data_IF_468611588462
#
_entry.id   IF_468611588462
#
_cell.length_a   1.000
_cell.length_b   1.000
_cell.length_c   1.000
_cell.angle_alpha   90.00
_cell.angle_beta   90.00
_cell.angle_gamma   90.00
#
_symmetry.space_group_name_H-M   'P 1'
#
loop_
_entity.id
_entity.type
_entity.pdbx_description
1 polymer ?
#
# COMPACT_ATOMS: atom_id res chain seq x y z
N UNK A 1 -8.26 26.92 -42.42
CA UNK A 1 -8.66 25.31 -42.30
C UNK A 1 -8.18 25.51 -40.58
N UNK A 2 -9.38 25.40 -39.46
CA UNK A 2 -8.70 25.24 -38.62
C UNK A 2 -8.02 23.75 -38.20
N UNK A 3 -6.87 23.99 -37.47
CA UNK A 3 -6.36 22.22 -36.88
C UNK A 3 -7.06 21.55 -36.21
N UNK A 4 -7.49 20.54 -36.20
CA UNK A 4 -8.42 19.18 -35.82
C UNK A 4 -7.31 18.43 -35.43
N UNK A 5 -6.75 18.57 -33.41
CA UNK A 5 -5.79 18.06 -32.81
C UNK A 5 -6.88 16.70 -32.80
N UNK A 6 -6.31 15.40 -32.69
CA UNK A 6 -6.54 14.25 -31.66
C UNK A 6 -6.02 13.94 -30.66
N UNK A 7 -6.39 13.83 -29.63
CA UNK A 7 -6.17 13.28 -28.19
C UNK A 7 -6.05 11.90 -28.38
N UNK A 8 -5.17 11.04 -27.31
CA UNK A 8 -4.97 10.21 -27.00
C UNK A 8 -6.12 9.38 -26.24
N UNK A 9 -6.61 8.51 -26.77
CA UNK A 9 -7.78 7.62 -25.18
C UNK A 9 -7.04 7.70 -24.07
N UNK A 10 -7.61 8.12 -22.79
CA UNK A 10 -7.52 8.08 -21.23
C UNK A 10 -8.37 7.48 -20.44
N UNK A 11 -7.87 7.53 -19.47
CA UNK A 11 -9.34 6.49 -18.52
C UNK A 11 -9.09 7.05 -17.11
N UNK A 12 -10.28 7.16 -16.18
CA UNK A 12 -10.36 8.37 -15.32
C UNK A 12 -11.63 7.32 -14.40
N UNK A 13 -11.67 7.29 -13.13
CA UNK A 13 -12.83 6.90 -12.24
C UNK A 13 -13.31 7.69 -11.99
N UNK A 14 -14.90 7.69 -11.96
CA UNK A 14 -16.01 8.75 -11.65
C UNK A 14 -15.69 9.43 -10.48
N UNK A 15 -14.92 8.48 -9.52
CA UNK A 15 -14.80 9.26 -8.56
C UNK A 15 -13.71 10.05 -8.35
N UNK A 16 -12.58 10.25 -9.08
CA UNK A 16 -12.00 11.32 -9.14
C UNK A 16 -12.36 12.40 -10.19
N UNK A 17 -13.06 12.12 -10.85
CA UNK A 17 -13.92 13.15 -11.94
C UNK A 17 -14.66 13.83 -11.67
N UNK A 18 -15.76 13.11 -10.82
CA UNK A 18 -17.40 13.47 -10.12
C UNK A 18 -17.30 12.92 -9.02
N UNK A 19 -16.41 12.57 -7.59
CA UNK A 19 -16.92 11.53 -6.80
C UNK A 19 -17.86 11.12 -6.70
N UNK A 20 -18.39 10.39 -7.97
CA UNK A 20 -19.13 8.98 -8.54
C UNK A 20 -20.52 9.30 -8.09
N UNK A 21 -20.94 10.92 -8.56
CA UNK A 21 -21.61 11.34 -8.91
C UNK A 21 -21.34 11.64 -10.17
N UNK A 22 -22.46 11.36 -11.54
CA UNK A 22 -22.52 11.16 -12.88
C UNK A 22 -22.87 12.88 -13.04
N UNK A 23 -23.69 13.64 -12.63
CA UNK A 23 -24.35 14.68 -12.79
C UNK A 23 -23.58 15.62 -12.30
N UNK A 24 -22.65 15.73 -11.58
CA UNK A 24 -21.61 16.48 -10.84
C UNK A 24 -20.87 17.09 -12.17
N UNK A 25 -21.00 18.77 -12.28
CA UNK A 25 -19.81 19.40 -13.45
C UNK A 25 -18.48 18.88 -13.04
N UNK A 26 -17.63 18.96 -14.28
CA UNK A 26 -16.24 19.01 -14.06
C UNK A 26 -15.57 19.87 -15.50
N UNK A 27 -14.87 20.35 -14.57
CA UNK A 27 -14.09 21.34 -16.34
C UNK A 27 -12.71 20.60 -16.90
N UNK A 28 -13.52 20.82 -18.18
CA UNK A 28 -12.10 20.45 -19.48
C UNK A 28 -11.68 21.46 -19.89
N UNK A 29 -9.89 21.52 -19.72
CA UNK A 29 -9.15 22.58 -20.21
C UNK A 29 -8.52 22.11 -21.66
N UNK A 30 -8.29 23.09 -22.42
CA UNK A 30 -7.29 22.67 -23.98
C UNK A 30 -6.14 23.61 -23.98
N UNK A 31 -5.09 22.91 -23.45
CA UNK A 31 -3.92 23.95 -23.69
C UNK A 31 -3.08 23.41 -24.97
N UNK A 32 -2.45 24.44 -25.34
CA UNK A 32 -1.14 24.27 -25.96
C UNK A 32 -0.14 24.31 -25.60
N UNK A 33 0.90 23.28 -25.88
CA UNK A 33 2.02 22.94 -25.56
C UNK A 33 2.82 23.98 -26.31
N UNK A 34 3.73 24.41 -25.71
CA UNK A 34 4.85 25.27 -25.83
C UNK A 34 6.01 25.11 -25.58
N UNK A 35 6.65 24.10 -25.48
CA UNK A 35 8.01 23.65 -25.26
C UNK A 35 8.55 24.31 -23.71
N UNK A 36 9.38 24.27 -23.23
CA UNK A 36 10.02 24.69 -22.07
C UNK A 36 8.93 26.12 -21.38
N UNK A 37 7.98 26.90 -22.30
CA UNK A 37 7.19 27.75 -21.24
C UNK A 37 5.75 27.20 -21.04
N UNK A 38 5.19 27.50 -20.44
CA UNK A 38 4.02 27.53 -19.69
C UNK A 38 2.85 27.28 -20.90
N UNK A 39 2.31 26.45 -20.20
CA UNK A 39 1.30 25.76 -21.46
C UNK A 39 -0.20 27.05 -21.79
N UNK A 40 -0.14 27.19 -22.96
CA UNK A 40 -1.08 28.39 -22.99
C UNK A 40 -2.78 27.19 -23.26
N UNK A 41 -3.51 28.13 -22.42
CA UNK A 41 -5.42 27.73 -21.95
C UNK A 41 -5.45 28.30 -23.19
N UNK A 42 -5.84 27.69 -24.74
CA UNK A 42 -7.18 27.56 -25.54
C UNK A 42 -8.17 27.69 -25.14
N UNK A 43 -8.91 27.07 -24.15
CA UNK A 43 -9.99 27.73 -23.66
C UNK A 43 -10.61 25.91 -22.96
N UNK A 44 -11.83 26.38 -22.31
CA UNK A 44 -12.53 25.31 -21.58
C UNK A 44 -14.05 25.07 -21.68
N UNK A 45 -14.79 24.16 -21.56
CA UNK A 45 -15.88 23.69 -20.95
C UNK A 45 -16.31 22.85 -19.75
N UNK A 46 -17.54 23.37 -19.28
CA UNK A 46 -18.04 22.55 -18.22
C UNK A 46 -18.58 21.45 -18.90
N UNK A 47 -18.43 20.04 -18.29
CA UNK A 47 -19.65 19.11 -18.67
C UNK A 47 -19.79 18.23 -17.54
N UNK A 48 -20.74 17.48 -18.25
CA UNK A 48 -20.89 16.02 -16.81
C UNK A 48 -21.08 14.89 -17.87
N UNK A 49 -20.86 13.71 -17.01
CA UNK A 49 -20.75 12.51 -17.62
C UNK A 49 -21.91 12.38 -18.51
N UNK A 50 -23.24 12.67 -18.39
CA UNK A 50 -24.37 12.24 -19.40
C UNK A 50 -24.13 12.71 -20.63
N UNK A 51 -23.61 14.32 -20.56
CA UNK A 51 -23.26 14.80 -22.13
C UNK A 51 -22.15 14.34 -22.36
N UNK A 52 -21.17 14.04 -22.01
CA UNK A 52 -20.33 12.85 -22.85
C UNK A 52 -20.48 11.73 -23.31
N UNK A 53 -21.41 11.44 -22.59
CA UNK A 53 -22.10 9.86 -23.72
C UNK A 53 -23.07 10.23 -24.68
N UNK A 54 -23.76 11.54 -24.57
CA UNK A 54 -24.51 11.95 -25.69
C UNK A 54 -24.57 11.78 -26.92
N UNK A 55 -22.98 11.68 -27.21
CA UNK A 55 -22.27 12.08 -28.65
C UNK A 55 -22.59 13.43 -29.26
N UNK A 56 -22.00 13.42 -30.88
CA UNK A 56 -22.40 14.39 -31.88
C UNK A 56 -22.45 15.82 -31.68
N UNK A 57 -22.80 16.37 -30.32
CA UNK A 57 -22.92 18.01 -30.89
C UNK A 57 -21.50 19.00 -30.41
N UNK A 58 -20.62 17.74 -29.61
CA UNK A 58 -19.68 18.12 -29.14
C UNK A 58 -19.63 19.92 -27.80
N UNK A 59 -18.54 19.56 -27.23
CA UNK A 59 -18.34 20.63 -25.73
C UNK A 59 -18.05 21.91 -27.04
N UNK A 60 -18.82 23.18 -26.80
CA UNK A 60 -18.24 24.43 -27.02
C UNK A 60 -17.19 24.93 -26.27
N UNK A 61 -15.58 24.98 -26.67
CA UNK A 61 -14.44 25.35 -25.79
C UNK A 61 -15.44 26.98 -25.61
N UNK A 62 -14.73 27.64 -24.59
CA UNK A 62 -14.56 29.00 -24.31
C UNK A 62 -13.44 29.62 -24.27
N UNK A 63 -13.13 30.55 -24.47
CA UNK A 63 -12.05 31.28 -23.86
C UNK A 63 -11.79 31.67 -22.48
N UNK A 64 -10.65 31.72 -21.67
CA UNK A 64 -10.20 31.78 -20.15
C UNK A 64 -11.15 33.03 -19.74
N UNK A 65 -11.69 33.06 -18.72
CA UNK A 65 -12.09 33.74 -18.04
C UNK A 65 -13.46 34.69 -18.55
N UNK A 66 -14.27 33.96 -19.52
CA UNK A 66 -15.58 34.13 -20.48
C UNK A 66 -16.47 34.11 -19.94
N UNK A 67 -17.40 35.01 -19.70
CA UNK A 67 -18.89 34.02 -19.51
C UNK A 67 -19.54 33.24 -20.53
N UNK A 68 -20.43 32.70 -20.20
CA UNK A 68 -21.31 31.68 -20.68
C UNK A 68 -21.92 32.36 -22.10
N UNK A 69 -21.95 33.44 -22.24
CA UNK A 69 -22.44 34.16 -24.02
C UNK A 69 -21.30 34.35 -24.52
N UNK A 70 -19.65 34.09 -24.25
CA UNK A 70 -18.68 34.28 -25.51
C UNK A 70 -18.58 33.35 -26.32
N UNK A 71 -18.41 33.94 -27.66
CA UNK A 71 -18.02 32.67 -28.72
C UNK A 71 -17.42 31.79 -28.55
N UNK A 72 -17.50 31.03 -28.96
CA UNK A 72 -16.42 29.84 -28.64
C UNK A 72 -15.38 29.24 -29.61
N UNK A 73 -14.24 29.33 -28.83
CA UNK A 73 -12.71 29.22 -29.86
C UNK A 73 -12.73 27.71 -30.28
N UNK A 74 -13.59 27.01 -30.01
CA UNK A 74 -13.59 25.72 -31.17
C UNK A 74 -14.58 24.49 -30.28
N UNK A 75 -14.39 23.59 -30.26
CA UNK A 75 -15.56 22.53 -30.55
C UNK A 75 -14.41 21.15 -29.87
N UNK A 76 -14.79 20.70 -28.53
CA UNK A 76 -14.15 19.34 -28.26
C UNK A 76 -15.03 18.38 -28.47
N UNK A 77 -14.89 17.18 -29.02
CA UNK A 77 -15.62 15.96 -29.47
C UNK A 77 -15.17 14.79 -28.90
N UNK A 78 -16.15 14.32 -28.39
CA UNK A 78 -15.96 12.53 -27.73
C UNK A 78 -16.32 12.02 -29.04
N UNK A 79 -14.86 11.33 -29.38
CA UNK A 79 -15.23 10.04 -30.07
C UNK A 79 -15.75 8.85 -29.86
N UNK A 80 -15.49 8.36 -29.05
CA UNK A 80 -15.87 6.95 -28.23
C UNK A 80 -16.02 7.66 -26.44
N UNK A 81 -16.69 7.02 -25.86
CA UNK A 81 -17.12 7.18 -24.56
C UNK A 81 -17.11 5.38 -24.29
N UNK A 82 -17.16 4.85 -23.26
CA UNK A 82 -17.33 3.51 -22.91
C UNK A 82 -17.06 3.89 -21.17
N UNK A 83 -18.04 3.19 -20.16
CA UNK A 83 -17.97 3.30 -18.87
C UNK A 83 -17.67 1.61 -18.85
N UNK A 84 -16.94 1.53 -18.08
CA UNK A 84 -16.75 -0.17 -17.62
C UNK A 84 -16.78 0.07 -16.13
N UNK A 85 -17.32 -1.29 -15.44
CA UNK A 85 -17.23 -1.16 -13.78
C UNK A 85 -15.99 -2.23 -13.84
N UNK A 86 -15.03 -1.42 -12.91
CA UNK A 86 -13.33 -1.96 -12.55
C UNK A 86 -13.53 -2.46 -10.98
N UNK A 87 -13.09 -4.15 -10.90
CA UNK A 87 -13.14 -4.47 -9.22
C UNK A 87 -11.73 -3.74 -8.88
N UNK A 88 -12.39 -4.05 -7.53
CA UNK A 88 -12.05 -3.28 -5.97
C UNK A 88 -10.80 -4.35 -5.38
N UNK A 89 -10.08 -3.58 -4.86
CA UNK A 89 -9.29 -4.50 -3.38
C UNK A 89 -10.17 -5.56 -3.07
N UNK A 90 -10.89 -4.98 -2.39
CA UNK A 90 -12.28 -5.57 -1.27
C UNK A 90 -12.91 -6.67 -2.20
N UNK A 91 -13.13 -6.41 -3.64
CA UNK A 91 -14.04 -7.25 -4.40
C UNK A 91 -12.87 -8.58 -4.44
N UNK A 92 -11.78 -8.34 -4.56
CA UNK A 92 -11.23 -9.71 -4.85
C UNK A 92 -10.54 -10.43 -3.19
N UNK A 93 -10.79 -9.19 -2.38
CA UNK A 93 -10.94 -9.97 -0.57
C UNK A 93 -12.06 -10.82 -0.12
N UNK A 94 -13.45 -10.05 -1.05
CA UNK A 94 -14.88 -10.92 -0.72
C UNK A 94 -15.00 -12.13 -1.68
N UNK A 95 -14.06 -12.36 -2.96
CA UNK A 95 -13.59 -13.29 -3.77
C UNK A 95 -12.82 -14.58 -3.34
N UNK A 96 -12.60 -14.25 -1.97
CA UNK A 96 -11.53 -15.34 -1.40
C UNK A 96 -10.06 -15.70 -1.90
N UNK A 97 -9.44 -14.13 -2.73
CA UNK A 97 -8.44 -14.11 -2.47
C UNK A 97 -7.49 -13.76 -1.13
N UNK A 98 -6.40 -14.89 -1.18
CA UNK A 98 -5.25 -14.91 0.18
C UNK A 98 -4.80 -13.91 -0.01
N UNK A 99 -4.40 -13.54 1.25
CA UNK A 99 -3.32 -12.41 1.92
C UNK A 99 -2.09 -13.23 2.47
N UNK A 100 -1.23 -13.17 2.22
CA UNK A 100 0.05 -13.54 3.26
C UNK A 100 0.67 -12.75 3.56
N UNK A 101 0.98 -11.96 4.87
CA UNK A 101 1.58 -11.22 5.62
C UNK A 101 3.10 -12.18 6.25
N UNK A 102 4.20 -11.57 5.65
CA UNK A 102 5.79 -11.71 5.61
C UNK A 102 5.91 -10.66 6.88
N UNK A 103 6.68 -10.98 8.09
CA UNK A 103 7.26 -9.98 8.66
C UNK A 103 8.86 -9.86 8.57
N UNK A 104 9.82 -8.81 8.71
CA UNK A 104 11.03 -8.89 8.42
C UNK A 104 11.46 -7.84 9.55
N UNK A 105 12.51 -8.09 10.84
CA UNK A 105 12.77 -7.31 11.62
C UNK A 105 14.74 -7.25 11.71
N UNK A 106 14.55 -5.93 11.57
CA UNK A 106 15.98 -5.01 11.80
C UNK A 106 17.04 -5.46 13.18
N UNK A 107 17.70 -6.48 12.87
CA UNK A 107 18.73 -6.41 14.04
C UNK A 107 20.09 -6.10 13.85
N UNK A 108 20.58 -4.78 13.05
CA UNK A 108 21.81 -4.34 12.70
C UNK A 108 22.32 -3.51 14.09
N UNK A 109 23.43 -3.33 14.01
CA UNK A 109 24.43 -2.63 15.08
C UNK A 109 24.01 -1.19 15.73
N UNK A 110 22.79 -0.65 14.26
CA UNK A 110 22.66 1.08 14.78
C UNK A 110 21.63 0.92 15.38
N UNK A 111 20.89 -0.37 16.03
CA UNK A 111 19.64 -0.30 16.83
C UNK A 111 20.21 -0.13 18.46
N UNK A 112 21.44 -0.57 18.24
CA UNK A 112 22.29 -0.67 19.72
C UNK A 112 21.54 -2.18 20.63
N UNK A 113 22.88 -2.98 21.00
CA UNK A 113 22.52 -3.84 21.80
C UNK A 113 21.08 -3.58 22.56
N UNK A 114 20.26 -4.89 22.91
CA UNK A 114 18.56 -4.81 23.66
C UNK A 114 18.96 -4.29 24.97
N UNK A 115 20.06 -4.45 26.03
CA UNK A 115 20.61 -4.41 27.00
C UNK A 115 20.66 -2.64 27.07
N UNK A 116 21.03 -2.04 26.10
CA UNK A 116 21.49 -0.52 26.60
C UNK A 116 20.21 0.04 26.79
N UNK A 117 19.65 1.06 26.98
CA UNK A 117 18.50 1.65 27.96
C UNK A 117 18.36 2.88 26.56
N UNK A 118 18.96 2.71 25.66
CA UNK A 118 19.04 3.80 24.57
C UNK A 118 18.96 2.74 22.80
N UNK A 119 19.12 1.48 23.58
CA UNK A 119 18.19 0.92 22.02
C UNK A 119 16.99 0.90 21.73
N UNK A 120 16.72 0.82 20.41
CA UNK A 120 14.93 0.34 19.80
C UNK A 120 14.79 -0.52 20.40
N UNK A 121 15.62 -1.44 20.77
CA UNK A 121 14.94 -2.98 21.01
C UNK A 121 15.09 -2.72 22.82
N UNK A 122 15.28 -2.11 22.75
CA UNK A 122 15.21 -2.41 24.61
C UNK A 122 13.84 -2.44 25.38
N UNK A 123 13.55 -3.60 26.25
CA UNK A 123 12.49 -3.70 26.45
C UNK A 123 12.52 -3.39 27.83
N UNK A 124 11.62 -2.33 28.08
CA UNK A 124 10.99 -1.61 29.15
C UNK A 124 9.79 -2.75 29.95
N UNK A 125 9.83 -3.36 30.93
CA UNK A 125 8.65 -3.53 31.77
C UNK A 125 7.11 -2.71 31.86
N UNK A 126 7.54 -1.28 31.61
CA UNK A 126 6.15 -0.58 31.93
C UNK A 126 5.59 0.04 30.06
N UNK A 127 6.54 -0.52 28.89
CA UNK A 127 6.11 0.02 27.81
C UNK A 127 6.68 -0.68 26.76
N UNK A 128 5.94 -0.97 25.84
CA UNK A 128 6.68 -1.67 24.55
C UNK A 128 8.22 -1.41 23.85
N UNK A 129 8.76 -1.72 23.33
CA UNK A 129 9.90 -0.55 22.67
C UNK A 129 9.61 -0.40 20.77
N UNK A 130 10.05 0.52 19.96
CA UNK A 130 9.39 0.95 19.15
C UNK A 130 9.42 -0.20 18.18
N UNK A 131 10.33 -1.35 18.48
CA UNK A 131 9.81 -2.11 17.32
C UNK A 131 8.69 -3.27 17.89
N UNK A 132 8.36 -3.12 19.01
CA UNK A 132 7.32 -3.74 19.50
C UNK A 132 5.98 -3.10 19.20
N UNK A 133 6.26 -1.54 19.15
CA UNK A 133 5.14 -0.97 18.54
C UNK A 133 4.02 -0.81 17.23
N UNK A 134 5.73 -0.63 16.40
CA UNK A 134 5.16 -1.05 14.93
C UNK A 134 4.55 -2.32 14.46
N UNK A 135 5.65 -3.34 15.23
CA UNK A 135 4.70 -4.86 15.01
C UNK A 135 3.16 -4.61 15.32
N UNK A 136 2.95 -4.42 16.31
CA UNK A 136 1.67 -4.32 16.58
C UNK A 136 0.81 -3.61 16.02
N UNK A 137 1.19 -1.93 15.80
CA UNK A 137 0.16 -0.87 14.99
C UNK A 137 0.26 -1.51 13.45
N UNK A 138 1.32 -1.67 13.09
CA UNK A 138 1.21 -2.25 11.43
C UNK A 138 0.64 -3.57 11.05
N UNK A 139 1.43 -4.34 11.67
CA UNK A 139 0.50 -5.57 12.09
C UNK A 139 -0.56 -5.91 12.12
N UNK A 140 -1.31 -5.20 12.81
CA UNK A 140 -2.87 -5.12 13.32
C UNK A 140 -3.61 -4.32 11.88
N UNK A 141 -2.86 -3.60 11.14
CA UNK A 141 -3.67 -2.76 9.94
C UNK A 141 -3.59 -3.99 9.22
N UNK A 142 -2.25 -4.96 8.81
CA UNK A 142 -2.08 -5.79 7.40
C UNK A 142 -2.63 -7.06 8.34
N UNK A 143 -2.84 -7.67 9.26
CA UNK A 143 -3.23 -8.72 9.76
C UNK A 143 -4.99 -9.19 9.67
N UNK A 144 -5.31 -7.99 9.15
CA UNK A 144 -6.77 -7.96 9.50
C UNK A 144 -7.39 -8.27 7.29
N UNK A 145 -6.03 -8.32 7.10
CA UNK A 145 -6.07 -8.90 5.53
C UNK A 145 -5.38 -10.19 5.48
N UNK A 146 -5.23 -10.34 6.66
CA UNK A 146 -4.31 -12.21 6.42
C UNK A 146 -5.03 -12.89 6.42
N UNK A 147 -4.92 -14.28 6.00
CA UNK A 147 -6.10 -15.10 5.83
C UNK A 147 -5.87 -16.52 6.19
N UNK A 148 -4.83 -17.00 7.06
CA UNK A 148 -4.69 -18.07 8.01
C UNK A 148 -4.39 -17.55 9.37
N UNK A 149 -4.26 -16.51 9.42
CA UNK A 149 -3.37 -15.86 10.90
C UNK A 149 -2.12 -16.60 11.34
N UNK A 150 -1.18 -17.29 9.96
CA UNK A 150 0.09 -17.99 10.31
C UNK A 150 1.14 -17.02 9.88
N UNK A 151 1.54 -16.06 10.11
CA UNK A 151 2.68 -14.96 10.29
C UNK A 151 4.52 -15.76 9.96
N UNK A 152 4.81 -15.68 8.82
CA UNK A 152 6.61 -16.10 8.40
C UNK A 152 7.24 -15.05 9.06
N UNK A 153 8.30 -15.16 9.67
CA UNK A 153 8.88 -14.32 10.80
C UNK A 153 10.37 -14.00 10.44
N UNK A 154 11.02 -13.16 9.70
CA UNK A 154 12.69 -13.60 9.80
C UNK A 154 12.87 -12.14 10.10
N UNK A 155 14.16 -12.56 10.85
CA UNK A 155 15.37 -10.90 11.41
C UNK A 155 16.45 -11.45 10.32
N UNK A 156 17.11 -9.85 10.39
CA UNK A 156 18.56 -9.62 9.40
C UNK A 156 19.06 -9.04 10.18
N UNK A 157 20.85 -9.02 9.94
CA UNK A 157 21.98 -8.28 10.31
C UNK A 157 22.26 -8.73 11.30
N UNK A 158 22.16 -9.66 11.85
CA UNK A 158 22.79 -10.40 13.28
C UNK A 158 23.57 -11.47 13.03
N UNK A 159 23.98 -11.78 14.08
CA UNK A 159 25.11 -13.04 14.25
C UNK A 159 24.16 -13.83 14.98
N UNK A 160 23.99 -15.40 14.30
CA UNK A 160 22.69 -15.81 14.63
C UNK A 160 23.24 -17.29 15.39
N UNK A 161 23.12 -18.27 16.26
CA UNK A 161 23.22 -19.63 16.96
C UNK A 161 22.89 -19.96 15.71
N UNK A 162 23.41 -21.39 15.75
CA UNK A 162 24.89 -21.60 16.66
C UNK A 162 26.29 -20.97 15.84
N UNK A 163 26.31 -20.95 15.07
CA UNK A 163 27.95 -20.50 14.30
C UNK A 163 28.25 -19.25 15.05
N UNK A 164 26.87 -18.50 15.11
CA UNK A 164 27.09 -16.91 15.27
C UNK A 164 27.91 -16.20 14.08
N UNK A 165 27.70 -16.37 13.13
CA UNK A 165 28.03 -15.84 11.93
C UNK A 165 26.83 -14.85 11.63
N UNK A 166 27.35 -13.75 10.85
CA UNK A 166 26.11 -12.59 10.07
C UNK A 166 25.38 -13.13 9.27
N UNK A 167 23.53 -13.53 9.65
CA UNK A 167 22.55 -13.49 8.85
C UNK A 167 21.97 -12.73 8.41
N UNK A 168 22.21 -12.28 6.75
CA UNK A 168 21.07 -11.53 6.72
C UNK A 168 19.56 -11.54 6.29
N UNK A 169 19.18 -13.29 6.28
CA UNK A 169 17.76 -13.50 6.01
C UNK A 169 17.46 -14.45 7.05
N UNK A 170 16.98 -14.59 8.41
CA UNK A 170 17.07 -15.82 9.23
C UNK A 170 15.50 -15.79 9.81
N UNK A 171 14.81 -17.05 10.09
CA UNK A 171 14.12 -17.13 10.93
C UNK A 171 14.26 -16.51 12.28
N UNK A 172 12.99 -16.68 12.82
CA UNK A 172 13.02 -15.64 13.91
C UNK A 172 12.54 -17.03 15.32
N UNK A 173 12.18 -18.30 13.82
CA UNK A 173 11.61 -19.34 15.38
C UNK A 173 13.38 -20.20 15.39
N UNK A 174 14.58 -19.73 14.82
CA UNK A 174 15.47 -20.56 14.28
C UNK A 174 15.26 -21.74 14.23
N UNK A 175 14.05 -21.94 13.02
CA UNK A 175 13.81 -23.42 12.38
C UNK A 175 13.46 -23.23 10.75
N UNK A 176 14.07 -23.78 10.18
CA UNK A 176 13.75 -23.85 9.09
C UNK A 176 12.37 -24.53 8.19
N UNK A 177 12.13 -25.59 8.99
CA UNK A 177 10.95 -26.29 8.97
C UNK A 177 9.86 -25.48 9.40
N UNK A 178 10.34 -24.42 10.34
CA UNK A 178 8.43 -23.34 11.13
C UNK A 178 9.22 -22.43 11.11
N UNK A 179 8.77 -21.78 10.34
CA UNK A 179 9.22 -20.37 10.13
C UNK A 179 7.86 -19.44 10.78
N UNK A 180 6.82 -20.01 10.21
CA UNK A 180 5.59 -19.23 10.56
C UNK A 180 5.06 -19.48 12.22
N UNK A 181 4.60 -18.24 12.97
CA UNK A 181 3.74 -18.33 14.06
C UNK A 181 2.63 -17.94 13.85
N UNK A 182 1.87 -18.41 14.70
CA UNK A 182 0.20 -17.73 15.15
C UNK A 182 -0.32 -16.24 15.64
N UNK A 183 -0.56 -16.10 14.87
CA UNK A 183 -1.17 -14.67 15.30
C UNK A 183 0.15 -13.56 15.80
N UNK A 184 -0.14 -12.41 16.18
CA UNK A 184 0.38 -11.09 16.35
C UNK A 184 1.22 -11.51 17.51
N UNK A 185 0.56 -11.81 18.44
CA UNK A 185 1.06 -12.05 19.56
C UNK A 185 2.63 -13.40 19.25
N UNK A 186 2.68 -14.04 18.98
CA UNK A 186 2.98 -14.96 18.54
C UNK A 186 4.38 -14.50 17.49
N UNK A 187 4.27 -13.43 16.95
CA UNK A 187 5.15 -12.59 15.86
C UNK A 187 6.20 -11.64 17.56
N UNK A 188 5.29 -11.28 18.41
CA UNK A 188 5.72 -10.64 19.19
C UNK A 188 6.63 -11.94 20.35
N UNK A 189 6.41 -13.21 20.26
CA UNK A 189 7.02 -14.09 21.30
C UNK A 189 8.16 -14.25 20.87
N UNK A 190 8.30 -14.74 19.25
CA UNK A 190 10.07 -14.75 18.92
C UNK A 190 10.61 -13.93 18.43
N UNK A 191 9.65 -12.70 18.45
CA UNK A 191 10.97 -11.57 18.74
C UNK A 191 11.36 -11.20 19.72
N UNK A 192 10.96 -11.24 21.21
CA UNK A 192 11.31 -11.28 22.16
C UNK A 192 12.82 -12.05 22.73
N UNK A 193 12.05 -13.63 22.29
CA UNK A 193 13.12 -14.67 22.24
C UNK A 193 14.38 -14.93 21.69
N UNK A 194 14.37 -14.05 20.45
CA UNK A 194 15.16 -13.53 19.42
C UNK A 194 16.24 -12.63 20.09
N UNK A 195 15.67 -11.78 21.04
CA UNK A 195 16.62 -10.84 21.07
C UNK A 195 17.18 -11.51 22.09
N UNK A 196 17.25 -12.33 23.28
CA UNK A 196 18.18 -13.15 24.23
C UNK A 196 19.20 -14.22 23.31
N UNK A 197 19.17 -14.43 22.24
CA UNK A 197 19.47 -15.19 21.44
C UNK A 197 20.60 -15.29 20.36
N UNK A 198 20.78 -13.59 19.81
CA UNK A 198 21.19 -13.00 18.64
C UNK A 198 22.23 -11.80 19.34
N UNK A 199 23.19 -11.60 18.50
CA UNK A 199 24.04 -10.77 18.46
C UNK A 199 24.03 -9.54 17.48
N UNK A 200 23.52 -8.55 17.56
CA UNK A 200 23.17 -7.37 16.89
C UNK A 200 24.77 -7.18 15.63
N UNK A 201 24.63 -6.95 14.76
CA UNK A 201 25.56 -6.89 13.85
C UNK A 201 25.43 -5.99 12.59
N UNK A 202 25.78 -6.38 11.28
CA UNK A 202 25.11 -5.71 10.24
C UNK A 202 25.90 -5.79 9.09
N UNK A 203 26.21 -5.25 8.03
CA UNK A 203 25.34 -4.11 7.43
C UNK A 203 23.76 -4.81 7.53
N UNK A 204 22.93 -3.62 7.06
CA UNK A 204 21.44 -3.44 6.64
C UNK A 204 21.35 -3.93 5.36
N UNK A 205 21.24 -5.09 4.90
CA UNK A 205 20.80 -5.57 3.74
C UNK A 205 19.50 -6.28 3.64
N UNK A 206 18.93 -5.79 2.52
CA UNK A 206 17.66 -5.72 2.34
C UNK A 206 17.47 -7.08 1.17
N UNK A 207 17.99 -7.09 -0.09
CA UNK A 207 18.01 -7.56 -1.23
C UNK A 207 17.92 -9.38 -0.31
N UNK A 208 18.32 -9.98 0.38
CA UNK A 208 17.92 -11.04 0.61
C UNK A 208 16.81 -11.53 1.59
N UNK A 209 16.57 -10.34 1.93
CA UNK A 209 14.95 -10.39 3.01
C UNK A 209 13.60 -10.36 1.62
N UNK A 210 14.35 -9.28 0.47
CA UNK A 210 13.13 -9.08 -0.34
C UNK A 210 13.09 -10.63 -1.35
N UNK A 211 14.55 -11.36 -1.81
CA UNK A 211 14.47 -12.73 -2.35
C UNK A 211 13.74 -13.48 -1.89
N UNK A 212 13.99 -13.70 -0.28
CA UNK A 212 13.13 -14.63 0.47
C UNK A 212 11.40 -14.71 0.32
N UNK A 213 11.10 -13.36 0.44
CA UNK A 213 9.72 -13.14 0.57
C UNK A 213 9.21 -13.56 -1.36
N UNK A 214 9.98 -12.67 -2.48
CA UNK A 214 10.00 -13.12 -3.62
C UNK A 214 9.81 -14.39 -4.07
N UNK A 215 10.89 -15.04 -3.53
CA UNK A 215 10.28 -16.74 -3.61
C UNK A 215 9.55 -17.48 -2.73
N UNK A 216 9.07 -17.46 -1.66
CA UNK A 216 7.62 -17.68 -1.18
C UNK A 216 6.19 -17.68 -2.01
N UNK A 217 6.20 -15.90 -2.77
CA UNK A 217 5.49 -15.46 -3.28
C UNK A 217 4.96 -16.40 -4.62
N UNK A 218 6.71 -16.97 -5.34
CA UNK A 218 6.90 -17.47 -6.73
C UNK A 218 6.38 -18.64 -6.52
N UNK A 219 6.08 -19.52 -5.09
CA UNK A 219 5.87 -20.91 -4.97
C UNK A 219 4.47 -21.17 -4.91
N UNK A 220 3.96 -19.90 -5.11
CA UNK A 220 2.11 -20.04 -4.58
C UNK A 220 1.39 -19.78 -5.92
N UNK A 221 0.68 -20.26 -6.61
CA UNK A 221 0.19 -20.36 -8.18
C UNK A 221 -0.90 -18.80 -7.85
N UNK A 222 -1.03 -18.21 -8.78
CA UNK A 222 -1.88 -17.32 -9.11
C UNK A 222 -2.51 -17.46 -10.67
N UNK A 223 -4.10 -17.81 -9.76
CA UNK A 223 -4.73 -18.34 -11.12
C UNK A 223 -6.13 -17.93 -11.07
N UNK A 224 -7.15 -18.15 -11.92
CA UNK A 224 -8.73 -16.86 -12.01
C UNK A 224 -9.35 -18.24 -10.23
N UNK A 225 -8.93 -19.49 -10.44
CA UNK A 225 -9.28 -20.11 -9.47
C UNK A 225 -8.54 -20.40 -8.00
N UNK A 226 -7.10 -19.72 -8.03
CA UNK A 226 -6.15 -19.48 -6.81
C UNK A 226 -5.77 -18.38 -6.90
N UNK A 227 -6.31 -17.57 -6.23
CA UNK A 227 -5.67 -16.62 -5.88
C UNK A 227 -4.19 -16.05 -5.00
N UNK A 228 -3.49 -15.72 -5.19
CA UNK A 228 -2.40 -15.72 -3.69
C UNK A 228 -1.62 -14.11 -3.73
N UNK A 229 -1.67 -13.37 -2.88
CA UNK A 229 -0.72 -12.34 -2.86
C UNK A 229 -0.43 -12.24 -1.36
N UNK A 230 1.19 -11.67 -1.85
CA UNK A 230 2.10 -11.42 -0.15
C UNK A 230 2.23 -9.94 0.21
N UNK A 231 2.19 -9.55 1.18
CA UNK A 231 2.63 -8.42 2.17
C UNK A 231 3.93 -8.78 2.49
N UNK A 232 5.08 -8.23 2.25
CA UNK A 232 6.49 -8.40 3.18
C UNK A 232 6.28 -7.09 3.82
N UNK A 233 6.18 -7.05 5.53
CA UNK A 233 6.68 -5.80 5.78
C UNK A 233 7.57 -5.89 6.62
N UNK A 234 8.65 -4.77 6.50
CA UNK A 234 10.20 -5.29 6.86
C UNK A 234 10.20 -4.00 7.78
N UNK A 235 10.72 -3.99 9.39
CA UNK A 235 11.13 -2.80 10.33
C UNK A 235 12.13 -2.74 10.36
N UNK A 236 12.88 -1.23 10.19
CA UNK A 236 14.49 -0.76 10.52
C UNK A 236 14.35 0.19 10.68
N UNK A 237 15.81 0.63 11.28
CA UNK A 237 15.77 2.25 11.97
C UNK A 237 17.09 3.00 11.37
N UNK A 238 17.50 2.06 9.44
CA UNK A 238 18.33 2.39 8.99
C UNK A 238 18.16 2.34 7.68
N UNK A 239 18.65 3.34 6.59
CA UNK A 239 18.74 3.27 5.12
C UNK A 239 19.89 1.53 5.02
N UNK A 240 19.29 1.05 4.03
CA UNK A 240 20.23 0.24 2.85
C UNK A 240 21.80 0.49 2.87
N UNK A 241 22.33 -0.39 3.27
CA UNK A 241 23.90 -0.57 2.71
C UNK A 241 23.99 -0.01 1.60
N UNK A 242 25.07 0.88 1.43
CA UNK A 242 25.69 1.67 0.13
C UNK A 242 25.82 0.01 -1.03
N UNK A 243 26.85 -0.73 -0.34
CA UNK A 243 27.00 -2.22 -1.20
C UNK A 243 25.91 -2.76 -1.63
N UNK A 244 24.39 -3.06 -0.60
CA UNK A 244 23.41 -4.01 -1.17
C UNK A 244 22.64 -2.98 -2.15
N UNK A 245 22.97 -2.10 -2.06
CA UNK A 245 21.61 -0.49 -2.78
C UNK A 245 21.57 -1.46 -3.81
N UNK A 246 22.39 -1.65 -4.43
CA UNK A 246 22.11 -2.59 -6.52
C UNK A 246 21.75 -4.02 -6.70
N UNK A 247 21.74 -4.75 -5.80
CA UNK A 247 20.98 -5.96 -5.35
C UNK A 247 19.69 -5.71 -4.70
N UNK A 248 19.56 -4.81 -3.66
CA UNK A 248 18.05 -4.42 -3.21
C UNK A 248 17.40 -3.67 -4.24
N UNK A 249 18.04 -3.08 -5.01
CA UNK A 249 17.22 -2.65 -6.79
C UNK A 249 16.84 -3.84 -7.57
N UNK A 250 17.90 -4.44 -7.46
CA UNK A 250 17.44 -5.87 -8.73
C UNK A 250 16.22 -6.79 -8.08
N UNK A 251 16.48 -6.99 -6.97
CA UNK A 251 15.44 -7.70 -6.10
C UNK A 251 14.33 -7.18 -6.06
N UNK A 252 14.06 -5.87 -5.71
CA UNK A 252 12.89 -5.62 -5.98
C UNK A 252 11.98 -5.59 -7.25
N UNK A 253 13.50 -5.24 -8.32
CA UNK A 253 12.67 -5.34 -9.92
C UNK A 253 12.40 -6.27 -10.25
N UNK A 254 12.89 -7.68 -9.82
CA UNK A 254 12.39 -8.95 -10.03
C UNK A 254 11.22 -9.61 -9.14
N UNK A 255 11.01 -8.92 -8.08
CA UNK A 255 9.94 -9.04 -7.11
C UNK A 255 8.64 -7.90 -7.97
N UNK A 256 9.01 -7.56 -8.30
CA UNK A 256 7.65 -6.53 -9.10
C UNK A 256 7.26 -7.41 -10.35
N UNK A 257 7.32 -8.34 -10.85
CA UNK A 257 7.00 -9.32 -11.59
C UNK A 257 6.00 -10.51 -10.29
N UNK A 258 5.74 -10.66 -9.53
CA UNK A 258 5.55 -11.18 -8.49
C UNK A 258 4.38 -10.92 -8.23
N UNK A 259 3.35 -11.56 -7.60
CA UNK A 259 2.03 -11.02 -6.23
C UNK A 259 2.52 -10.95 -5.01
N UNK A 260 3.43 -9.91 -5.06
CA UNK A 260 4.34 -8.61 -4.06
C UNK A 260 4.09 -7.92 -3.76
N UNK A 261 3.77 -7.14 -2.65
CA UNK A 261 4.14 -5.34 -2.34
C UNK A 261 5.15 -5.86 -0.98
N UNK A 262 5.43 -4.68 -1.00
CA UNK A 262 6.78 -4.15 0.42
C UNK A 262 6.57 -2.88 0.97
N UNK A 263 6.34 -3.35 2.24
CA UNK A 263 5.69 -2.21 3.15
C UNK A 263 7.02 -1.78 3.78
N UNK A 264 8.15 -0.89 4.30
CA UNK A 264 9.33 -0.69 4.72
C UNK A 264 8.55 0.98 5.85
N UNK A 265 8.95 0.26 7.08
CA UNK A 265 8.54 0.94 8.24
C UNK A 265 10.04 1.53 8.96
N UNK A 266 9.94 2.87 8.91
CA UNK A 266 11.39 3.39 9.47
C UNK A 266 11.31 4.05 10.29
N UNK A 267 12.10 3.30 11.49
CA UNK A 267 12.05 3.57 12.97
C UNK A 267 12.89 4.64 13.28
N UNK A 268 12.93 5.51 14.25
CA UNK A 268 14.10 6.63 14.97
C UNK A 268 14.22 7.69 13.90
N UNK A 269 15.94 8.34 13.99
CA UNK A 269 15.86 9.59 12.84
C UNK A 269 17.34 9.26 12.21
N UNK A 270 17.05 8.18 11.53
CA UNK A 270 18.14 7.92 10.57
C UNK A 270 18.25 8.84 9.40
N UNK A 271 18.57 9.12 8.35
CA UNK A 271 18.58 9.83 6.98
C UNK A 271 17.76 8.15 6.04
N UNK A 272 16.83 8.53 6.12
CA UNK A 272 15.65 7.52 4.90
C UNK A 272 15.68 8.27 3.93
N UNK A 273 16.76 8.55 3.02
CA UNK A 273 16.62 9.47 1.97
C UNK A 273 17.52 8.29 0.77
N UNK A 274 17.72 6.88 0.65
CA UNK A 274 17.54 6.18 -0.05
C UNK A 274 16.26 5.40 0.46
N UNK A 275 15.71 5.06 1.27
CA UNK A 275 14.51 4.39 1.33
C UNK A 275 13.22 5.09 0.73
N UNK A 276 13.00 6.50 0.48
CA UNK A 276 12.45 6.78 -0.39
C UNK A 276 12.79 7.39 -1.72
N UNK A 277 14.20 6.66 -1.90
CA UNK A 277 13.67 6.42 -3.58
C UNK A 277 13.10 4.96 -4.12
N UNK A 278 13.51 3.90 -3.20
CA UNK A 278 13.19 2.76 -3.51
C UNK A 278 11.55 2.54 -3.06
N UNK A 279 10.92 3.66 -2.92
CA UNK A 279 9.47 3.77 -2.63
C UNK A 279 8.66 4.17 -3.77
N UNK A 280 9.81 4.54 -5.16
CA UNK A 280 9.59 5.43 -6.44
C UNK A 280 8.22 6.34 -6.95
N UNK A 281 7.98 7.34 -6.30
CA UNK A 281 6.60 7.46 -6.43
C UNK A 281 6.64 8.19 -7.90
N UNK A 282 7.69 9.14 -7.94
CA UNK A 282 7.46 9.87 -9.84
C UNK A 282 8.21 9.37 -10.56
N UNK A 283 9.09 7.80 -10.58
CA UNK A 283 9.16 7.31 -11.42
C UNK A 283 9.59 5.47 -11.36
N UNK A 284 9.33 4.52 -12.01
CA UNK A 284 9.51 3.10 -12.15
C UNK A 284 11.16 3.09 -11.42
N UNK A 285 11.68 2.52 -10.85
CA UNK A 285 12.85 2.21 -9.81
C UNK A 285 13.56 1.03 -11.42
N UNK A 286 14.77 1.38 -11.55
CA UNK A 286 15.82 1.33 -12.40
C UNK A 286 17.43 0.65 -12.47
N UNK A 287 17.36 -0.58 -12.79
CA UNK A 287 18.74 -0.72 -12.11
C UNK A 287 20.15 -0.04 -12.68
N UNK A 288 21.36 -0.44 -12.97
CA UNK A 288 22.01 -0.31 -13.53
C UNK A 288 22.46 -0.26 -14.69
N UNK A 289 21.55 -1.36 -15.47
CA UNK A 289 21.52 -2.26 -16.68
C UNK A 289 20.11 -1.80 -17.52
N UNK A 290 19.65 -0.91 -16.79
CA UNK A 290 18.43 0.00 -17.20
C UNK A 290 17.38 -0.45 -17.48
N UNK A 291 17.24 -2.18 -17.13
CA UNK A 291 16.20 -2.64 -16.54
C UNK A 291 15.31 -1.93 -15.41
N UNK A 292 14.11 -1.89 -15.86
CA UNK A 292 12.88 -1.12 -15.00
C UNK A 292 12.29 -2.35 -14.29
N UNK A 293 11.73 -1.72 -13.29
CA UNK A 293 10.90 -2.63 -12.32
C UNK A 293 8.76 -2.98 -13.40
N UNK A 294 8.57 -3.40 -13.09
CA UNK A 294 7.29 -3.75 -14.13
C UNK A 294 5.70 -3.01 -13.50
N UNK A 295 5.81 -2.95 -11.95
CA UNK A 295 5.06 -2.37 -11.38
C UNK A 295 6.06 -1.21 -10.10
N UNK A 296 5.13 -0.37 -9.40
CA UNK A 296 5.74 0.23 -7.97
C UNK A 296 5.35 -0.82 -7.23
N UNK A 297 5.97 -1.60 -6.40
CA UNK A 297 5.73 -2.72 -5.23
C UNK A 297 6.35 -2.13 -3.72
N UNK A 298 6.94 -1.24 -3.86
CA UNK A 298 6.98 -0.72 -2.29
C UNK A 298 6.29 0.53 -1.59
N UNK A 299 6.19 0.62 -0.53
CA UNK A 299 5.66 2.04 0.37
C UNK A 299 6.54 1.99 1.37
N UNK A 300 7.26 3.14 1.42
CA UNK A 300 7.76 3.35 2.38
C UNK A 300 6.90 4.40 4.11
N UNK A 301 7.25 4.33 4.96
CA UNK A 301 6.38 5.01 6.13
C UNK A 301 7.56 5.41 7.27
N UNK A 302 8.25 6.34 7.20
CA UNK A 302 8.61 6.99 8.70
C UNK A 302 7.75 7.23 9.68
N UNK A 303 8.55 6.40 10.59
CA UNK A 303 7.78 6.41 12.30
C UNK A 303 8.89 7.12 12.79
N UNK A 304 9.24 8.56 12.89
CA UNK A 304 10.61 9.04 13.66
C UNK A 304 9.71 9.32 15.31
N UNK A 305 8.80 9.44 15.31
CA UNK A 305 7.60 9.28 16.99
C UNK A 305 6.39 8.83 16.66
N UNK A 306 6.01 7.82 17.07
CA UNK A 306 4.59 6.69 17.43
C UNK A 306 3.95 7.96 17.92
N UNK A 307 4.12 8.62 19.28
CA UNK A 307 2.94 9.99 19.28
C UNK A 307 2.38 10.68 19.13
N UNK A 308 3.10 10.87 17.35
CA UNK A 308 2.02 12.19 16.40
C UNK A 308 1.56 11.28 15.73
N UNK A 309 1.10 10.42 15.84
CA UNK A 309 0.11 9.61 14.89
C UNK A 309 -0.73 8.68 15.01
N UNK A 310 -2.03 8.86 15.00
CA UNK A 310 -3.31 8.40 15.09
C UNK A 310 -3.00 6.89 14.78
N UNK A 311 -3.44 6.08 15.45
CA UNK A 311 -3.73 4.54 14.38
C UNK A 311 -4.21 4.60 13.00
N UNK A 312 -5.39 5.50 13.17
CA UNK A 312 -6.01 5.38 11.61
C UNK A 312 -5.01 6.30 10.09
N UNK A 313 -4.50 7.44 10.98
CA UNK A 313 -3.04 7.99 9.98
C UNK A 313 -2.29 6.98 9.78
N UNK A 314 -1.59 6.28 10.42
CA UNK A 314 -0.70 5.21 10.03
C UNK A 314 -1.71 4.22 9.29
N UNK A 315 -2.69 3.80 9.47
CA UNK A 315 -3.10 2.64 8.74
C UNK A 315 -3.26 3.37 6.92
N UNK A 316 -3.96 4.54 6.82
CA UNK A 316 -3.78 5.30 5.40
C UNK A 316 -2.26 5.64 4.76
N UNK A 317 -1.84 5.56 5.49
CA UNK A 317 -0.27 5.61 4.89
C UNK A 317 0.06 4.13 4.74
N UNK A 318 0.27 3.08 5.55
CA UNK A 318 0.67 1.67 5.28
C UNK A 318 -0.26 1.69 3.84
N UNK A 319 -2.03 1.66 3.88
CA UNK A 319 -2.22 1.04 2.87
C UNK A 319 -2.22 2.22 1.94
N UNK A 320 -2.12 3.15 1.51
CA UNK A 320 -1.91 4.06 0.85
C UNK A 320 -2.19 3.75 -0.86
N UNK A 321 -0.99 2.76 -0.79
CA UNK A 321 -0.53 2.25 -2.49
C UNK A 321 -0.96 0.92 -2.54
N UNK A 322 -1.12 0.27 -1.51
CA UNK A 322 -1.14 -1.43 -1.25
C UNK A 322 -2.39 -1.94 -2.47
N UNK A 323 -3.58 -1.21 -2.24
CA UNK A 323 -4.57 -1.31 -3.09
C UNK A 323 -4.66 -1.59 -4.73
N UNK A 324 -3.64 -0.16 -4.70
CA UNK A 324 -3.50 -0.14 -6.54
C UNK A 324 -2.14 -1.18 -7.10
N UNK A 325 -1.18 -1.23 -5.97
CA UNK A 325 -0.28 -2.36 -6.46
C UNK A 325 -0.67 -3.68 -6.76
N UNK A 326 -1.57 -3.97 -5.67
CA UNK A 326 -2.57 -5.41 -5.82
C UNK A 326 -3.17 -5.42 -7.18
N UNK A 327 -4.18 -4.37 -7.18
CA UNK A 327 -4.85 -4.29 -8.68
C UNK A 327 -4.36 -3.94 -9.47
N UNK A 328 -3.09 -3.69 -9.84
CA UNK A 328 -2.15 -3.52 -11.21
C UNK A 328 -1.51 -5.14 -11.49
N UNK A 329 -1.24 -5.93 -10.76
CA UNK A 329 -0.89 -7.08 -10.91
C UNK A 329 -1.89 -8.13 -11.06
N UNK A 330 -3.47 -8.17 -10.93
CA UNK A 330 -4.19 -8.72 -11.37
C UNK A 330 -4.85 -8.55 -12.61
N UNK A 331 -4.48 -7.08 -12.76
CA UNK A 331 -4.89 -6.74 -14.29
C UNK A 331 -3.97 -7.11 -14.98
N UNK A 332 -2.76 -6.94 -14.72
CA UNK A 332 -1.92 -7.19 -15.81
C UNK A 332 -1.91 -9.04 -16.21
N UNK A 333 -2.24 -9.73 -14.75
CA UNK A 333 -2.27 -11.63 -14.98
C UNK A 333 -3.96 -11.50 -15.87
N UNK A 334 -4.68 -10.69 -15.90
CA UNK A 334 -6.31 -10.61 -16.27
C UNK A 334 -7.02 -11.48 -15.12
N UNK A 335 -6.68 -11.61 -13.85
CA UNK A 335 -7.25 -12.25 -12.75
C UNK A 335 -8.88 -11.52 -12.68
N UNK A 336 -9.63 -11.94 -12.01
CA UNK A 336 -11.00 -11.56 -11.89
C UNK A 336 -11.21 -11.61 -10.44
N UNK A 337 -11.74 -11.25 -9.71
CA UNK A 337 -12.16 -11.82 -8.45
C UNK A 337 -12.81 -12.88 -8.46
N UNK A 338 -13.05 -13.75 -7.61
CA UNK A 338 -13.60 -14.89 -7.48
C UNK A 338 -15.18 -14.74 -6.91
N UNK A 339 -15.45 -15.80 -7.72
CA UNK A 339 -17.21 -16.30 -8.09
C UNK A 339 -18.01 -15.33 -6.85
N UNK A 340 -17.69 -16.01 -6.20
CA UNK A 340 -18.11 -15.45 -4.33
C UNK A 340 -18.15 -13.65 -4.32
N UNK A 341 -18.14 -12.95 -4.70
CA UNK A 341 -17.77 -11.76 -5.17
C UNK A 341 -18.74 -10.93 -5.80
N UNK A 342 -18.81 -12.01 -6.75
CA UNK A 342 -19.90 -11.69 -8.22
C UNK A 342 -21.35 -11.93 -7.71
N UNK A 343 -21.63 -12.90 -6.55
CA UNK A 343 -22.95 -13.35 -6.61
C UNK A 343 -22.94 -12.57 -5.03
N UNK A 344 -23.40 -11.23 -5.81
CA UNK A 344 -24.43 -10.50 -4.94
C UNK A 344 -26.17 -10.93 -4.60
N UNK A 345 -26.10 -11.67 -4.20
CA UNK A 345 -27.63 -12.06 -3.23
C UNK A 345 -27.57 -10.84 -2.07
N UNK A 346 -28.54 -9.87 -2.26
CA UNK A 346 -28.77 -9.13 -0.99
C UNK A 346 -28.56 -9.45 0.89
N UNK A 347 -27.86 -9.41 1.29
CA UNK A 347 -27.30 -9.55 2.42
C UNK A 347 -28.81 -9.64 3.01
N UNK A 348 -29.52 -10.66 2.93
CA UNK A 348 -30.32 -10.58 4.25
C UNK A 348 -29.63 -10.88 5.75
N UNK A 349 -30.09 -9.90 6.34
CA UNK A 349 -29.67 -9.51 7.71
C UNK A 349 -29.82 -10.87 8.67
N UNK A 350 -29.54 -12.27 8.24
CA UNK A 350 -29.05 -13.12 9.60
C UNK A 350 -28.28 -12.72 10.33
N UNK A 351 -28.63 -12.09 11.71
CA UNK A 351 -27.91 -11.51 12.86
C UNK A 351 -26.75 -12.96 13.09
N UNK A 352 -25.53 -12.39 12.47
CA UNK A 352 -24.22 -13.14 12.33
C UNK A 352 -23.66 -11.40 13.21
N UNK A 353 -23.89 -11.84 14.65
CA UNK A 353 -22.98 -10.79 15.29
C UNK A 353 -21.92 -10.83 14.62
N UNK A 354 -21.04 -10.20 13.94
CA UNK A 354 -20.14 -9.97 14.04
C UNK A 354 -19.37 -9.27 15.16
N UNK A 355 -18.55 -10.08 15.67
CA UNK A 355 -17.99 -9.58 17.05
C UNK A 355 -17.45 -8.19 17.01
N UNK A 356 -17.77 -7.09 17.60
CA UNK A 356 -17.61 -5.88 17.52
C UNK A 356 -16.07 -5.97 17.62
N UNK A 357 -14.90 -4.87 16.96
CA UNK A 357 -14.03 -4.59 17.10
C UNK A 357 -13.26 -4.43 18.36
N UNK A 358 -14.02 -4.03 19.74
CA UNK A 358 -14.10 -3.65 21.01
C UNK A 358 -14.32 -4.88 21.56
N UNK A 359 -14.93 -6.51 21.51
CA UNK A 359 -15.18 -7.52 21.69
C UNK A 359 -13.67 -8.36 21.66
N UNK A 360 -13.57 -8.59 20.21
CA UNK A 360 -12.40 -9.24 20.09
C UNK A 360 -10.95 -8.19 20.20
N UNK A 361 -10.84 -7.02 20.84
CA UNK A 361 -9.66 -6.28 20.96
C UNK A 361 -9.66 -6.33 23.32
N UNK A 362 -11.03 -6.34 23.59
CA UNK A 362 -11.44 -6.51 24.83
C UNK A 362 -10.46 -8.22 25.28
N UNK A 363 -10.73 -9.26 24.32
CA UNK A 363 -10.55 -10.53 24.64
C UNK A 363 -9.06 -10.83 24.74
N UNK A 364 -8.26 -9.92 23.87
CA UNK A 364 -7.06 -10.46 23.76
C UNK A 364 -6.00 -9.11 24.64
N UNK A 365 -6.78 -8.80 25.34
CA UNK A 365 -6.30 -7.74 26.28
C UNK A 365 -6.45 -8.61 27.07
N UNK A 366 -7.34 -9.08 27.72
CA UNK A 366 -7.53 -10.38 28.87
C UNK A 366 -6.48 -11.27 28.92
N UNK A 367 -6.42 -12.07 27.96
CA UNK A 367 -5.11 -12.91 27.67
C UNK A 367 -3.53 -12.50 28.21
N UNK A 368 -3.09 -11.45 27.82
CA UNK A 368 -2.62 -10.38 28.38
C UNK A 368 -2.11 -10.18 29.58
N UNK A 369 -3.01 -9.82 30.47
CA UNK A 369 -3.40 -9.96 32.09
C UNK A 369 -3.04 -11.25 33.07
N UNK A 370 -3.38 -12.42 32.64
CA UNK A 370 -3.32 -13.97 32.67
C UNK A 370 -2.06 -14.57 32.45
N UNK A 371 -1.27 -13.85 32.26
CA UNK A 371 0.34 -14.53 32.09
C UNK A 371 1.48 -13.98 33.08
N UNK A 372 0.82 -12.51 33.34
CA UNK A 372 1.93 -11.63 33.96
C UNK A 372 1.23 -12.18 35.42
N UNK A 373 1.63 -13.10 36.19
CA UNK A 373 1.64 -13.42 37.30
C UNK A 373 2.66 -12.57 38.22
N UNK A 374 3.25 -11.29 37.85
CA UNK A 374 3.48 -10.27 38.86
C UNK A 374 3.26 -8.71 38.84
N UNK A 375 1.70 -8.80 39.37
CA UNK A 375 1.68 -7.30 40.35
C UNK A 375 1.45 -6.09 39.22
N UNK A 376 0.82 -6.09 38.36
CA UNK A 376 0.42 -4.86 37.67
C UNK A 376 -1.03 -4.32 38.20
N UNK A 377 -0.66 -3.20 38.88
CA UNK A 377 -1.95 -2.41 38.94
C UNK A 377 -2.46 -1.69 37.50
N UNK A 378 -3.66 -1.63 37.33
CA UNK A 378 -4.58 -1.50 36.84
C UNK A 378 -4.05 -0.77 35.01
N UNK A 379 -4.58 -1.91 33.74
CA UNK A 379 -4.22 -1.65 32.70
C UNK A 379 -4.66 0.11 32.66
N UNK A 380 -4.49 0.78 32.10
CA UNK A 380 -4.76 1.97 31.61
C UNK A 380 -6.21 1.80 30.86
N UNK A 381 -7.25 2.12 31.29
CA UNK A 381 -9.01 1.87 29.98
C UNK A 381 -7.73 2.87 28.75
N UNK A 382 -8.45 2.22 27.60
CA UNK A 382 -8.47 3.06 26.29
C UNK A 382 -9.44 4.05 26.58
N UNK A 383 -8.62 4.77 26.44
CA UNK A 383 -9.17 6.79 26.47
C UNK A 383 -10.40 6.47 25.30
N UNK A 384 -11.82 6.69 25.76
CA UNK A 384 -13.37 6.73 24.95
C UNK A 384 -12.82 7.84 23.75
N UNK A 385 -12.03 8.54 23.73
CA UNK A 385 -11.45 9.62 22.84
C UNK A 385 -10.88 8.76 21.28
N UNK A 386 -9.90 7.69 21.22
CA UNK A 386 -9.75 7.02 20.67
C UNK A 386 -11.17 6.64 19.59
N UNK A 387 -12.02 6.21 20.48
CA UNK A 387 -13.24 5.55 19.85
C UNK A 387 -14.23 6.74 19.06
N UNK A 388 -14.11 7.68 19.79
CA UNK A 388 -14.98 9.00 19.45
C UNK A 388 -13.70 9.56 18.02
N UNK A 389 -12.52 9.49 18.13
CA UNK A 389 -11.50 9.90 16.96
C UNK A 389 -11.88 9.27 16.11
N UNK A 390 -12.32 8.23 15.90
CA UNK A 390 -12.74 7.19 14.81
C UNK A 390 -14.02 7.16 14.08
N UNK A 391 -14.84 8.47 14.69
CA UNK A 391 -16.10 8.41 14.69
C UNK A 391 -16.65 10.38 14.00
N UNK A 392 -16.04 10.84 14.58
CA UNK A 392 -16.17 12.55 14.71
C UNK A 392 -15.19 13.19 13.49
N UNK A 393 -14.63 12.43 12.63
CA UNK A 393 -13.58 13.24 11.72
C UNK A 393 -13.83 12.00 10.56
N UNK A 394 -14.48 12.70 9.37
CA UNK A 394 -14.42 12.66 8.06
C UNK A 394 -14.45 11.45 7.75
N UNK A 395 -15.44 10.47 7.82
CA UNK A 395 -15.60 9.03 7.08
C UNK A 395 -14.12 8.93 6.68
N UNK A 396 -13.95 7.40 7.56
CA UNK A 396 -13.59 6.59 7.48
C UNK A 396 -14.91 6.05 7.11
N UNK A 397 -14.65 5.64 5.61
CA UNK A 397 -16.10 5.29 4.72
C UNK A 397 -16.12 3.65 5.85
N UNK A 398 -17.33 3.68 6.28
CA UNK A 398 -17.77 2.47 6.92
C UNK A 398 -17.68 1.41 5.87
N UNK A 399 -16.31 0.62 5.99
CA UNK A 399 -15.89 -0.56 5.38
C UNK A 399 -17.08 -1.42 4.97
N UNK A 400 -17.62 -1.64 6.11
CA UNK A 400 -18.88 -2.00 4.90
C UNK A 400 -20.23 -1.45 4.09
N UNK A 401 -19.56 -0.09 3.78
CA UNK A 401 -20.53 0.50 2.85
C UNK A 401 -20.25 1.49 1.17
N UNK A 402 -19.05 1.09 1.03
CA UNK A 402 -18.26 1.23 0.43
C UNK A 402 -19.10 0.54 -0.88
N UNK A 403 -19.82 1.30 -1.55
CA UNK A 403 -20.37 1.16 -2.97
C UNK A 403 -18.96 0.23 -3.89
N UNK A 404 -18.89 -0.99 -3.77
CA UNK A 404 -17.39 -1.91 -3.98
C UNK A 404 -17.14 -1.50 -5.77
N UNK A 405 -17.58 -0.66 -6.33
CA UNK A 405 -17.39 -0.97 -7.80
C UNK A 405 -17.14 0.47 -8.22
N UNK A 406 -15.60 0.55 -8.85
CA UNK A 406 -14.83 1.78 -9.43
C UNK A 406 -15.66 1.49 -10.89
N UNK A 407 -15.73 2.95 -11.26
CA UNK A 407 -16.57 3.16 -12.93
C UNK A 407 -15.11 3.67 -13.51
N UNK A 408 -14.60 3.40 -14.30
CA UNK A 408 -13.76 4.02 -15.70
C UNK A 408 -13.92 4.12 -16.84
N UNK A 409 -13.67 5.41 -17.07
CA UNK A 409 -14.16 6.00 -18.57
C UNK A 409 -12.91 5.66 -19.79
N UNK A 410 -13.39 5.89 -20.47
CA UNK A 410 -12.00 5.83 -21.92
C UNK A 410 -12.12 6.53 -23.23
N UNK A 411 -11.31 7.29 -23.47
CA UNK A 411 -11.64 8.08 -24.93
C UNK A 411 -10.62 7.31 -25.96
N UNK A 412 -11.00 6.43 -27.09
CA UNK A 412 -10.02 6.12 -27.94
C UNK A 412 -9.71 7.00 -29.11
N UNK A 413 -8.16 7.19 -29.39
CA UNK A 413 -7.71 7.37 -30.74
C UNK A 413 -8.64 7.48 -32.16
N UNK A 414 -8.73 8.43 -32.90
CA UNK A 414 -8.34 8.41 -34.24
C UNK A 414 -7.32 8.71 -34.71
N UNK A 415 -6.68 7.41 -35.31
CA UNK A 415 -5.25 7.90 -36.30
C UNK A 415 -4.60 8.95 -36.32
N UNK A 416 -3.14 8.86 -36.31
CA UNK A 416 -2.67 10.23 -37.33
C UNK A 416 -1.49 11.03 -36.12
N UNK A 417 -0.11 10.20 -36.43
CA UNK A 417 1.17 11.31 -36.48
C UNK A 417 1.59 12.12 -35.12
N UNK A 418 2.64 11.17 -34.66
CA UNK A 418 3.97 11.66 -34.12
C UNK A 418 3.99 12.97 -33.41
N UNK A 419 4.27 13.15 -32.32
CA UNK A 419 4.85 14.29 -30.86
C UNK A 419 5.10 13.55 -29.75
N UNK A 420 6.52 13.13 -29.29
CA UNK A 420 6.85 13.00 -27.89
C UNK A 420 6.03 13.76 -26.80
N UNK A 421 5.52 13.52 -26.09
CA UNK A 421 5.18 13.58 -24.47
C UNK A 421 6.65 13.60 -23.74
N UNK A 422 7.60 14.37 -23.34
CA UNK A 422 8.32 14.90 -22.32
C UNK A 422 7.71 14.94 -20.78
N UNK A 423 7.99 14.47 -20.30
CA UNK A 423 7.29 14.88 -18.83
C UNK A 423 7.60 16.29 -18.52
N UNK A 424 6.65 17.12 -17.34
CA UNK A 424 6.70 17.66 -16.83
C UNK A 424 5.97 18.15 -15.42
N UNK A 425 6.76 17.66 -13.92
CA UNK A 425 6.57 18.45 -13.14
C UNK A 425 7.97 18.79 -12.93
N UNK A 426 7.71 20.35 -12.35
CA UNK A 426 8.47 20.86 -11.07
C UNK A 426 7.79 21.61 -10.24
#
# INVERSE_FOLDING_TARGET
GGAKPSFKAFSITLERLCRNDPRTPFLLEVYKWRGPKDPLLLGGAQATVPQLMGGGKGLALRPPNSGDKARPVGRLLVQRFSESLEPTFLDYIKGNCSIQLITAIDFTASNKQPDLPDSLHHWNTDSPNPYAKAIMSAGRILAHYDSDNLFPVYGFGAKVPPSYTVNHCFPLTFSDDHVAVEGLDGVLDVYQYALDKIIFSGPTVLSEVIDTAAREAAAQPVTQDEQNYFLLLIITDGSVSLDDMPATIDAIIRASELPLSIVIIGLGKADFSYMHYLDSDNSMLENSDGKKALRDIVQFVPMPDFRQKTAGHLACEILAEIPEQFLSYMKAGKIKPGSRALAQEPLERHGVEVPSLEKKLAGQASVYSRRSTARVKEVPKVPQTLLRAAGSQGRMADMNTMDTHSRAFSLDEAGGGCGGFGGLFG
#
